data_IF_584035959478
#
_entry.id   IF_584035959478
#
_cell.length_a   1.000
_cell.length_b   1.000
_cell.length_c   1.000
_cell.angle_alpha   90.00
_cell.angle_beta   90.00
_cell.angle_gamma   90.00
#
_symmetry.space_group_name_H-M   'P 1'
#
loop_
_entity.id
_entity.type
_entity.pdbx_description
1 polymer ?
#
# COMPACT_ATOMS: atom_id res chain seq x y z
N UNK A 1 -0.67 1.29 12.58
CA UNK A 1 -0.93 1.74 11.68
C UNK A 1 -0.56 1.02 10.87
N UNK A 2 -1.25 0.55 9.14
CA UNK A 2 -0.12 0.04 8.26
C UNK A 2 -1.05 0.88 6.88
N UNK A 3 0.73 1.21 6.16
CA UNK A 3 0.33 1.08 4.79
C UNK A 3 0.41 -0.30 3.90
N UNK A 4 -0.84 -0.09 3.13
CA UNK A 4 -1.09 -0.95 2.05
C UNK A 4 -1.07 -0.29 0.88
N UNK A 5 0.52 -0.47 0.07
CA UNK A 5 0.08 0.51 -0.51
C UNK A 5 0.48 -0.75 -2.53
N UNK A 6 0.33 -0.63 -3.42
CA UNK A 6 0.10 -1.31 -4.83
C UNK A 6 -0.44 -0.85 -5.53
N UNK A 7 -0.16 -1.02 -7.05
CA UNK A 7 -0.66 -0.78 -8.28
C UNK A 7 -1.75 -1.78 -8.93
N UNK A 8 -2.60 -1.07 -9.42
CA UNK A 8 -3.67 -1.85 -10.08
C UNK A 8 -3.65 -2.80 -11.30
N UNK A 9 -2.55 -2.58 -11.82
CA UNK A 9 -2.12 -3.34 -13.38
C UNK A 9 -0.93 -4.75 -12.68
N UNK A 10 -0.87 -4.75 -11.25
CA UNK A 10 0.09 -5.99 -11.10
C UNK A 10 -0.40 -6.79 -11.46
N UNK A 11 -0.05 -7.65 -12.28
CA UNK A 11 -0.29 -9.21 -12.93
C UNK A 11 0.32 -10.70 -12.26
N UNK A 12 1.02 -10.61 -11.22
CA UNK A 12 1.92 -10.91 -10.37
C UNK A 12 0.78 -12.01 -9.05
N UNK A 13 0.37 -10.40 -8.34
CA UNK A 13 -0.58 -10.50 -7.12
C UNK A 13 -1.68 -11.05 -7.89
N UNK A 14 -2.38 -11.84 -7.42
CA UNK A 14 -3.80 -12.18 -7.95
C UNK A 14 -4.78 -10.72 -7.07
N UNK A 15 -5.71 -10.82 -7.99
CA UNK A 15 -6.62 -9.45 -7.39
C UNK A 15 -7.52 -9.64 -6.39
N UNK A 16 -8.06 -10.94 -6.43
CA UNK A 16 -8.97 -11.47 -5.22
C UNK A 16 -7.83 -11.63 -3.77
N UNK A 17 -6.61 -12.07 -4.34
CA UNK A 17 -5.58 -11.89 -2.83
C UNK A 17 -5.49 -10.67 -2.43
N UNK A 18 -5.11 -9.45 -2.75
CA UNK A 18 -5.31 -8.28 -2.25
C UNK A 18 -6.17 -8.00 -2.24
N UNK A 19 -7.74 -7.88 -2.44
CA UNK A 19 -8.94 -7.44 -2.15
C UNK A 19 -9.43 -8.42 -0.53
N UNK A 20 -8.85 -9.82 -0.52
CA UNK A 20 -8.84 -10.35 1.09
C UNK A 20 -7.90 -9.40 1.52
N UNK A 21 -7.09 -9.07 1.82
CA UNK A 21 -5.99 -8.61 2.39
C UNK A 21 -6.28 -7.26 2.72
N UNK A 22 -7.29 -6.43 1.98
CA UNK A 22 -7.47 -5.11 2.19
C UNK A 22 -8.39 -4.95 3.38
N UNK A 23 -9.53 -6.41 3.02
CA UNK A 23 -10.65 -6.43 3.83
C UNK A 23 -10.21 -7.02 4.85
N UNK A 24 -9.31 -7.74 5.27
CA UNK A 24 -8.83 -8.00 6.81
C UNK A 24 -8.14 -6.94 6.94
N UNK A 25 -7.20 -5.95 6.91
CA UNK A 25 -6.89 -5.00 7.06
C UNK A 25 -7.49 -3.61 7.80
N UNK A 26 -8.60 -3.43 7.00
CA UNK A 26 -9.37 -2.33 7.29
C UNK A 26 -10.35 -2.66 8.53
N UNK A 27 -10.31 -4.36 8.99
CA UNK A 27 -10.85 -4.44 10.17
C UNK A 27 -10.40 -5.13 11.28
N UNK A 28 -9.02 -4.85 11.40
CA UNK A 28 -8.35 -5.22 11.91
C UNK A 28 -7.19 -4.06 12.17
N UNK A 29 -7.09 -3.09 11.12
CA UNK A 29 -6.28 -1.89 11.97
C UNK A 29 -6.17 -0.63 11.73
N UNK A 30 -5.58 0.55 11.93
CA UNK A 30 -6.00 1.63 10.99
C UNK A 30 -5.12 1.36 9.79
N UNK A 31 -5.97 1.45 8.74
CA UNK A 31 -5.69 1.20 7.24
C UNK A 31 -5.03 2.54 6.92
N UNK A 32 -4.14 2.57 6.36
CA UNK A 32 -3.67 3.59 4.87
C UNK A 32 -3.97 2.49 3.43
N UNK A 33 -4.55 3.22 2.76
CA UNK A 33 -4.33 2.29 1.11
C UNK A 33 -4.18 2.98 0.30
N UNK A 34 -3.09 2.47 -0.65
CA UNK A 34 -3.19 3.80 -1.63
C UNK A 34 -2.98 2.69 -2.79
N UNK A 35 -3.53 3.05 -4.22
CA UNK A 35 -3.79 2.28 -5.22
C UNK A 35 -3.05 3.48 -6.25
N UNK A 36 -1.86 2.66 -7.13
CA UNK A 36 -1.39 3.65 -7.90
C UNK A 36 -1.55 2.79 -9.68
N UNK A 37 -2.16 3.57 -10.12
CA UNK A 37 -3.08 3.36 -11.33
C UNK A 37 -2.08 2.71 -12.59
N UNK A 38 -2.18 2.11 -13.23
CA UNK A 38 -1.39 1.58 -14.49
C UNK A 38 0.27 0.82 -13.95
N UNK A 39 0.42 0.96 -12.80
CA UNK A 39 1.59 0.30 -12.34
C UNK A 39 1.28 -1.27 -11.86
N UNK A 40 2.47 -1.86 -12.33
CA UNK A 40 2.40 -3.15 -12.45
C UNK A 40 2.97 -3.77 -11.16
N UNK A 41 3.79 -5.04 -11.29
CA UNK A 41 4.77 -5.59 -9.91
C UNK A 41 5.74 -4.86 -10.00
N UNK A 42 6.06 -3.56 -9.53
CA UNK A 42 6.99 -3.03 -9.36
C UNK A 42 7.16 -1.79 -8.35
N UNK A 43 8.17 -0.94 -8.21
CA UNK A 43 8.51 0.21 -7.60
C UNK A 43 8.34 1.44 -7.58
N UNK A 44 7.66 2.35 -7.55
CA UNK A 44 7.49 3.61 -8.04
C UNK A 44 7.87 5.05 -7.32
N UNK A 45 8.65 5.91 -7.87
CA UNK A 45 8.90 7.20 -7.02
C UNK A 45 7.66 7.61 -6.41
N UNK A 46 6.61 7.61 -6.91
CA UNK A 46 5.16 7.91 -5.99
C UNK A 46 5.54 6.74 -5.15
N UNK A 47 5.54 5.48 -4.92
CA UNK A 47 5.62 4.86 -3.80
C UNK A 47 6.11 4.89 -3.16
N UNK A 48 7.44 4.99 -3.12
CA UNK A 48 8.40 5.41 -2.01
C UNK A 48 8.30 6.99 -1.15
N UNK A 49 7.86 7.93 -2.12
CA UNK A 49 7.11 8.84 -0.92
C UNK A 49 6.64 8.88 -0.23
N UNK A 50 5.13 8.29 -0.91
CA UNK A 50 3.91 7.55 -0.03
C UNK A 50 4.40 6.75 1.44
N UNK A 51 5.44 6.30 1.10
CA UNK A 51 6.50 5.30 2.44
C UNK A 51 7.01 6.45 3.19
N UNK A 52 7.74 7.37 2.71
CA UNK A 52 8.75 7.79 3.35
C UNK A 52 7.41 9.27 4.41
N UNK A 53 6.32 9.69 3.82
CA UNK A 53 5.61 10.40 4.46
C UNK A 53 4.75 9.58 5.69
N UNK A 54 4.61 8.11 5.30
CA UNK A 54 4.05 7.31 6.03
C UNK A 54 4.79 7.03 7.41
N UNK A 55 6.02 7.00 7.18
CA UNK A 55 7.01 6.93 8.39
C UNK A 55 7.39 7.74 8.80
N UNK A 56 7.26 9.22 8.37
CA UNK A 56 7.90 10.12 9.00
C UNK A 56 6.57 10.86 9.64
N UNK A 57 5.27 10.19 9.63
CA UNK A 57 3.86 10.40 10.30
C UNK A 57 4.24 9.39 12.06
N UNK A 58 4.63 8.28 11.59
CA UNK A 58 4.47 6.86 12.70
C UNK A 58 5.68 6.80 13.49
N UNK A 59 7.01 7.59 12.86
CA UNK A 59 7.84 7.35 13.58
C UNK A 59 8.60 8.66 13.46
N UNK A 60 8.14 9.96 14.45
CA UNK A 60 8.74 11.15 14.29
C UNK A 60 10.10 11.11 15.14
N UNK A 61 11.59 11.39 14.30
CA UNK A 61 12.88 12.05 14.75
C UNK A 61 13.45 10.72 14.49
N UNK A 62 12.79 9.77 13.07
CA UNK A 62 13.93 8.77 12.71
C UNK A 62 14.88 9.50 11.68
#
# INVERSE_FOLDING_TARGET
>A
PVLFARGDADTVIAPDASARTQTWLAAHTRLDARVYPGMGHTVSAQERDDVEEFLARELPGS
#
